data_IF_913778911072
#
_entry.id   IF_913778911072
#
_cell.length_a   1.000
_cell.length_b   1.000
_cell.length_c   1.000
_cell.angle_alpha   90.00
_cell.angle_beta   90.00
_cell.angle_gamma   90.00
#
_symmetry.space_group_name_H-M   'P 1'
#
loop_
_entity.id
_entity.type
_entity.pdbx_description
1 polymer ?
#
# COMPACT_ATOMS: atom_id res chain seq x y z
N UNK A 1 1.48 -16.30 -13.32
CA UNK A 1 0.08 -16.87 -13.64
C UNK A 1 -0.29 -16.10 -15.06
N UNK A 2 -0.95 -16.66 -15.89
CA UNK A 2 -1.77 -16.06 -17.12
C UNK A 2 -2.52 -15.05 -16.69
N UNK A 3 -3.45 -14.34 -17.57
CA UNK A 3 -4.06 -13.18 -17.21
C UNK A 3 -5.69 -14.01 -16.88
N UNK A 4 -5.97 -15.06 -17.24
CA UNK A 4 -7.09 -15.79 -16.88
C UNK A 4 -6.99 -16.61 -15.48
N UNK A 5 -5.97 -16.79 -15.31
CA UNK A 5 -5.66 -17.19 -14.13
C UNK A 5 -5.43 -16.50 -12.85
N UNK A 6 -4.80 -15.27 -13.33
CA UNK A 6 -5.38 -14.14 -12.26
C UNK A 6 -6.70 -13.15 -12.33
N UNK A 7 -7.80 -13.97 -13.15
CA UNK A 7 -9.04 -13.49 -12.94
C UNK A 7 -9.51 -14.51 -12.22
N UNK A 8 -9.09 -15.78 -12.36
CA UNK A 8 -10.05 -16.75 -11.16
C UNK A 8 -9.54 -16.60 -9.65
N UNK A 9 -8.36 -15.84 -9.67
CA UNK A 9 -7.88 -16.00 -8.48
C UNK A 9 -8.33 -14.65 -7.38
N UNK A 10 -8.75 -13.77 -8.66
CA UNK A 10 -9.46 -12.04 -8.39
C UNK A 10 -10.55 -12.54 -7.79
N UNK A 11 -11.80 -13.63 -8.51
CA UNK A 11 -12.75 -13.68 -8.55
C UNK A 11 -12.94 -14.47 -7.07
N UNK A 12 -11.86 -15.54 -6.64
CA UNK A 12 -11.59 -15.80 -5.09
C UNK A 12 -12.05 -15.48 -4.18
N UNK A 13 -10.89 -14.33 -4.36
CA UNK A 13 -10.66 -12.83 -3.26
C UNK A 13 -12.02 -12.45 -3.18
N UNK A 14 -12.76 -11.69 -4.00
CA UNK A 14 -14.45 -11.80 -4.02
C UNK A 14 -15.20 -12.43 -3.44
N UNK A 15 -15.28 -13.74 -3.16
CA UNK A 15 -15.71 -14.64 -2.93
C UNK A 15 -15.52 -14.93 -1.59
N UNK A 16 -14.24 -14.42 -0.97
CA UNK A 16 -13.85 -14.68 0.54
C UNK A 16 -14.28 -13.38 1.06
N UNK A 17 -15.06 -12.32 0.42
CA UNK A 17 -14.99 -11.12 1.11
C UNK A 17 -14.52 -10.26 0.49
N UNK A 18 -13.34 -10.37 0.35
CA UNK A 18 -11.70 -8.94 0.46
C UNK A 18 -13.03 -7.63 -0.10
N UNK A 19 -12.52 -6.37 0.75
CA UNK A 19 -13.06 -5.47 0.03
C UNK A 19 -11.99 -4.63 -0.73
N UNK A 20 -10.87 -4.36 -0.65
CA UNK A 20 -9.88 -4.14 -1.27
C UNK A 20 -8.41 -4.83 -1.60
N UNK A 21 -8.93 -5.09 -2.85
CA UNK A 21 -7.71 -5.86 -3.40
C UNK A 21 -6.47 -5.22 -4.67
N UNK A 22 -5.18 -5.70 -3.97
CA UNK A 22 -4.03 -5.07 -4.87
C UNK A 22 -4.09 -6.19 -6.00
N UNK A 23 -4.14 -5.61 -7.11
CA UNK A 23 -4.20 -6.21 -8.68
C UNK A 23 -2.46 -6.07 -9.53
N UNK A 24 -2.10 -5.30 -8.23
CA UNK A 24 -0.80 -5.40 -9.14
C UNK A 24 -0.34 -4.18 -10.34
N UNK A 25 0.91 -4.47 -11.02
CA UNK A 25 1.53 -3.28 -11.18
C UNK A 25 1.18 -2.74 -12.75
N UNK A 26 -0.55 -2.23 -13.35
CA UNK A 26 -0.40 -2.16 -14.42
C UNK A 26 0.44 -1.43 -15.29
N UNK A 27 1.37 -0.66 -14.89
CA UNK A 27 2.35 0.28 -15.85
C UNK A 27 3.98 -0.42 -15.93
N UNK A 28 3.84 -1.79 -14.91
CA UNK A 28 4.82 -2.63 -15.34
C UNK A 28 5.31 -3.49 -16.32
N UNK A 29 4.17 -3.99 -16.82
CA UNK A 29 4.18 -4.69 -18.10
C UNK A 29 2.53 -5.13 -18.34
N UNK A 30 2.46 -5.46 -20.00
CA UNK A 30 1.55 -5.30 -20.51
C UNK A 30 0.76 -6.68 -20.09
N UNK A 31 1.00 -7.88 -19.55
CA UNK A 31 0.13 -8.71 -18.60
C UNK A 31 -0.74 -8.25 -17.65
N UNK A 32 0.31 -7.04 -16.86
CA UNK A 32 -0.50 -6.32 -15.52
C UNK A 32 -1.85 -5.61 -16.17
N UNK A 33 -0.98 -5.20 -17.27
CA UNK A 33 -1.87 -4.23 -17.83
C UNK A 33 -3.14 -4.89 -18.22
N UNK A 34 -3.23 -5.58 -19.50
CA UNK A 34 -3.97 -6.27 -19.77
C UNK A 34 -5.14 -7.38 -19.09
N UNK A 35 -4.40 -7.69 -17.65
CA UNK A 35 -5.25 -7.95 -16.54
C UNK A 35 -6.62 -7.16 -16.05
N UNK A 36 -5.96 -6.01 -15.51
CA UNK A 36 -6.45 -4.80 -15.47
C UNK A 36 -7.92 -4.71 -16.46
N UNK A 37 -7.62 -4.29 -17.45
CA UNK A 37 -8.49 -4.04 -18.47
C UNK A 37 -9.38 -5.08 -18.77
N UNK A 38 -9.14 -6.23 -18.51
CA UNK A 38 -10.07 -7.60 -18.41
C UNK A 38 -11.26 -7.59 -17.72
N UNK A 39 -10.43 -7.40 -16.44
CA UNK A 39 -11.51 -6.76 -15.24
C UNK A 39 -12.82 -6.36 -15.43
N UNK A 40 -12.46 -4.93 -15.35
CA UNK A 40 -13.29 -4.01 -16.61
C UNK A 40 -13.65 -4.39 -17.57
N UNK A 41 -13.37 -4.74 -18.57
CA UNK A 41 -14.21 -4.79 -19.73
C UNK A 41 -15.48 -6.16 -19.45
N UNK A 42 -15.16 -7.29 -18.95
CA UNK A 42 -15.83 -8.04 -18.34
C UNK A 42 -16.76 -8.20 -17.29
N UNK A 43 -16.77 -6.92 -16.91
CA UNK A 43 -17.71 -6.35 -15.94
C UNK A 43 -17.42 -7.17 -14.53
N UNK A 44 -16.38 -7.84 -14.23
CA UNK A 44 -16.14 -8.51 -12.94
C UNK A 44 -15.24 -8.31 -11.88
N UNK A 45 -15.50 -6.43 -11.11
CA UNK A 45 -15.21 -5.87 -10.29
C UNK A 45 -16.52 -5.30 -9.84
N UNK A 46 -17.22 -6.02 -8.34
CA UNK A 46 -18.21 -5.68 -7.98
C UNK A 46 -18.06 -4.37 -7.19
N UNK A 47 -19.69 -3.25 -7.18
CA UNK A 47 -19.80 -2.10 -6.70
C UNK A 47 -19.16 -1.77 -5.12
N UNK A 48 -19.10 -3.28 -4.27
CA UNK A 48 -18.17 -2.70 -3.02
C UNK A 48 -17.00 -3.21 -3.15
N UNK A 49 -16.35 -3.39 -4.07
CA UNK A 49 -15.21 -3.68 -4.04
C UNK A 49 -13.92 -2.72 -4.49
N UNK A 50 -13.00 -2.42 -4.13
CA UNK A 50 -11.82 -1.06 -4.19
C UNK A 50 -10.88 -2.08 -5.06
N UNK A 51 -10.43 -1.81 -6.04
CA UNK A 51 -8.98 -2.35 -7.05
C UNK A 51 -8.13 -1.17 -6.70
N UNK A 52 -6.96 -2.02 -6.11
CA UNK A 52 -5.62 -1.20 -5.69
C UNK A 52 -4.51 -1.30 -6.51
N UNK A 53 -3.98 -0.46 -7.15
CA UNK A 53 -2.84 -0.58 -8.24
C UNK A 53 -1.65 -0.17 -7.55
N UNK A 54 -1.03 -0.66 -7.75
CA UNK A 54 0.85 -0.52 -7.16
C UNK A 54 1.34 0.56 -8.61
N UNK A 55 2.09 1.71 -8.40
CA UNK A 55 3.04 2.80 -8.56
C UNK A 55 4.46 3.27 -8.50
N UNK A 56 5.73 3.48 -8.90
CA UNK A 56 6.58 4.12 -8.61
C UNK A 56 5.79 5.27 -8.59
N UNK A 57 6.62 6.68 -8.13
CA UNK A 57 6.32 8.53 -8.34
C UNK A 57 7.50 8.51 -9.50
N UNK A 58 6.99 8.23 -10.91
CA UNK A 58 7.52 8.35 -12.14
C UNK A 58 6.18 8.75 -12.62
N UNK A 59 6.53 10.08 -13.64
CA UNK A 59 5.31 10.45 -14.23
C UNK A 59 4.56 9.27 -15.67
N UNK A 60 5.87 9.00 -16.31
CA UNK A 60 5.23 7.83 -17.19
C UNK A 60 4.48 6.94 -17.02
N UNK A 61 4.86 6.27 -15.78
CA UNK A 61 4.35 5.09 -14.94
C UNK A 61 3.25 5.36 -14.49
N UNK A 62 3.16 6.75 -13.75
CA UNK A 62 1.17 7.86 -13.34
C UNK A 62 0.39 7.28 -14.49
N UNK A 63 1.15 8.50 -15.23
CA UNK A 63 0.17 7.99 -16.51
C UNK A 63 -0.46 6.93 -17.29
N UNK A 64 0.38 5.92 -17.55
CA UNK A 64 -0.34 4.66 -17.85
C UNK A 64 -0.75 4.21 -16.75
N UNK A 65 -0.57 4.04 -15.81
CA UNK A 65 -1.83 4.01 -14.33
C UNK A 65 -3.02 4.12 -14.33
N UNK A 66 -3.37 5.64 -14.51
CA UNK A 66 -3.97 6.34 -14.93
C UNK A 66 -5.02 5.65 -16.39
N UNK A 67 -4.54 5.51 -17.49
CA UNK A 67 -4.93 4.92 -18.54
C UNK A 67 -5.33 3.84 -18.68
N UNK A 68 -4.53 2.52 -17.47
CA UNK A 68 -5.30 1.39 -17.18
C UNK A 68 -6.81 1.33 -16.35
N UNK A 69 -7.09 2.29 -15.50
CA UNK A 69 -8.13 2.71 -14.45
C UNK A 69 -9.41 3.06 -15.34
N UNK A 70 -9.29 3.40 -16.88
CA UNK A 70 -10.45 4.01 -16.94
C UNK A 70 -11.98 3.09 -17.32
N UNK A 71 -13.02 3.71 -16.89
CA UNK A 71 -13.89 2.43 -16.38
C UNK A 71 -14.37 1.98 -15.21
N UNK A 72 -12.97 2.19 -14.28
CA UNK A 72 -13.59 2.01 -13.07
C UNK A 72 -13.68 3.49 -12.06
N UNK A 73 -14.94 2.98 -10.99
CA UNK A 73 -15.85 3.65 -10.12
C UNK A 73 -14.91 3.81 -8.90
N UNK A 74 -14.06 3.28 -8.51
CA UNK A 74 -12.98 3.91 -7.26
C UNK A 74 -11.85 2.73 -7.49
N UNK A 75 -10.44 3.85 -6.88
CA UNK A 75 -9.44 2.72 -7.27
C UNK A 75 -8.71 3.32 -6.16
N UNK A 76 -7.95 2.27 -5.78
CA UNK A 76 -6.66 2.89 -4.63
C UNK A 76 -5.51 3.02 -5.41
N UNK A 77 -4.57 3.83 -5.70
CA UNK A 77 -3.59 4.52 -6.63
C UNK A 77 -2.79 4.58 -5.24
N UNK A 78 -1.73 3.51 -5.52
CA UNK A 78 -0.70 3.02 -4.41
C UNK A 78 0.94 3.93 -5.02
N UNK A 79 1.14 4.85 -4.45
CA UNK A 79 2.12 4.88 -4.77
C UNK A 79 3.46 5.26 -4.15
N UNK A 80 4.61 4.51 -4.24
CA UNK A 80 5.84 4.48 -3.38
C UNK A 80 7.32 5.17 -4.02
N UNK A 81 8.01 5.14 -2.94
CA UNK A 81 9.34 5.38 -3.08
C UNK A 81 9.85 4.95 -2.29
N UNK A 82 11.84 4.56 -2.34
CA UNK A 82 12.20 4.21 -1.37
C UNK A 82 13.00 5.18 -0.73
N UNK A 83 13.20 5.04 0.58
CA UNK A 83 13.47 6.01 1.34
C UNK A 83 14.67 5.15 2.30
N UNK A 84 15.41 4.40 2.44
CA UNK A 84 15.85 3.66 3.71
C UNK A 84 17.07 4.66 3.60
N UNK A 85 18.01 4.51 4.34
CA UNK A 85 19.36 4.95 4.28
C UNK A 85 20.34 4.51 3.35
N UNK A 86 20.11 2.83 3.07
CA UNK A 86 21.08 2.27 2.01
C UNK A 86 20.66 2.55 0.46
N UNK A 87 19.40 2.93 0.52
CA UNK A 87 18.69 3.19 -0.53
C UNK A 87 19.27 5.02 -1.36
N UNK A 88 19.06 5.21 -0.36
CA UNK A 88 19.68 7.06 -0.55
C UNK A 88 21.23 7.07 -0.63
N UNK A 89 21.76 6.53 -0.02
CA UNK A 89 23.41 6.65 -0.07
C UNK A 89 23.85 6.19 -1.39
N UNK A 90 23.58 4.84 -1.90
CA UNK A 90 24.17 3.66 -2.43
C UNK A 90 23.54 4.02 -4.32
N UNK A 91 22.32 3.70 -3.97
CA UNK A 91 21.37 3.50 -5.24
C UNK A 91 21.08 5.13 -5.81
N UNK A 92 20.43 5.98 -5.09
CA UNK A 92 20.00 7.44 -5.65
C UNK A 92 21.70 8.45 -5.07
N UNK A 93 22.39 7.96 -4.63
CA UNK A 93 23.28 8.98 -4.41
C UNK A 93 22.26 10.64 -3.89
N UNK A 94 21.43 10.54 -3.11
CA UNK A 94 20.27 11.47 -2.74
C UNK A 94 20.03 11.68 -1.43
N UNK A 95 19.82 13.12 -1.03
CA UNK A 95 19.66 13.71 -0.19
C UNK A 95 18.02 13.22 0.33
N UNK A 96 18.09 13.56 1.57
CA UNK A 96 16.58 13.32 2.28
C UNK A 96 15.72 14.58 1.62
N UNK A 97 16.21 15.68 1.23
CA UNK A 97 14.94 16.53 0.70
C UNK A 97 15.04 16.36 -0.90
N UNK A 98 15.90 15.49 -1.31
CA UNK A 98 15.44 15.05 -3.23
C UNK A 98 14.74 13.64 -2.78
N UNK A 99 14.77 13.03 -1.89
CA UNK A 99 13.44 11.63 -1.52
C UNK A 99 12.01 12.16 -1.29
N UNK A 100 12.05 13.35 -0.58
CA UNK A 100 10.57 13.93 -0.21
C UNK A 100 10.25 14.79 -1.18
N UNK A 101 11.27 15.33 -2.50
CA UNK A 101 10.81 16.03 -3.68
C UNK A 101 10.09 14.79 -4.77
N UNK A 102 10.93 13.58 -5.11
CA UNK A 102 9.96 12.01 -5.49
C UNK A 102 8.56 12.49 -5.08
N UNK A 103 8.65 12.13 -3.81
CA UNK A 103 7.21 11.61 -3.30
C UNK A 103 5.90 12.89 -3.67
N UNK A 104 6.66 13.91 -3.25
CA UNK A 104 5.88 15.13 -3.63
C UNK A 104 5.44 15.40 -5.00
N UNK A 105 6.40 15.48 -6.06
CA UNK A 105 5.51 15.19 -7.57
C UNK A 105 5.24 14.13 -8.15
N UNK A 106 5.24 13.14 -7.31
CA UNK A 106 4.23 11.79 -7.63
C UNK A 106 2.91 11.91 -7.16
N UNK A 107 2.80 12.57 -5.82
CA UNK A 107 1.55 13.02 -5.43
C UNK A 107 1.24 14.28 -5.94
N UNK A 108 1.50 15.17 -6.82
CA UNK A 108 1.12 16.31 -7.57
C UNK A 108 0.78 15.84 -8.90
N UNK A 109 1.66 14.57 -9.20
CA UNK A 109 1.00 13.86 -10.27
C UNK A 109 0.01 13.02 -10.45
N UNK A 110 -0.31 11.97 -9.13
CA UNK A 110 -1.61 11.45 -8.96
C UNK A 110 -2.59 12.49 -8.68
N UNK A 111 -2.73 13.63 -8.11
CA UNK A 111 -3.80 14.70 -7.80
C UNK A 111 -4.09 15.66 -9.37
N UNK A 112 -3.41 15.49 -10.66
CA UNK A 112 -3.10 15.99 -11.91
C UNK A 112 -4.56 14.76 -12.32
N UNK A 113 -3.87 14.21 -12.40
CA UNK A 113 -4.98 12.75 -13.29
C UNK A 113 -6.09 12.27 -12.63
N UNK A 114 -6.43 12.71 -11.00
CA UNK A 114 -7.40 12.47 -10.65
C UNK A 114 -8.37 13.65 -10.57
N UNK A 115 -7.94 14.84 -11.35
CA UNK A 115 -9.16 15.64 -11.50
C UNK A 115 -10.21 15.49 -12.59
N UNK A 116 -9.03 15.43 -13.73
CA UNK A 116 -9.84 14.41 -14.74
C UNK A 116 -10.28 13.05 -14.66
N UNK A 117 -10.16 12.00 -13.77
CA UNK A 117 -10.64 10.47 -13.70
C UNK A 117 -12.17 10.53 -13.21
N UNK A 118 -13.16 10.04 -14.04
CA UNK A 118 -14.39 10.18 -13.99
C UNK A 118 -14.96 9.43 -12.46
N UNK A 119 -14.16 8.33 -11.91
CA UNK A 119 -14.26 7.79 -10.24
C UNK A 119 -14.19 8.77 -9.36
N UNK A 120 -13.71 7.86 -8.35
CA UNK A 120 -13.28 8.16 -6.81
C UNK A 120 -11.77 7.34 -6.80
N UNK A 121 -10.88 8.32 -6.60
CA UNK A 121 -9.55 7.98 -6.16
C UNK A 121 -9.13 8.29 -4.93
N UNK A 122 -8.35 7.41 -4.32
CA UNK A 122 -8.09 7.14 -3.16
C UNK A 122 -6.38 7.15 -3.19
N UNK A 123 -5.86 8.04 -2.60
CA UNK A 123 -4.27 8.31 -2.13
C UNK A 123 -3.94 7.27 -1.18
N UNK A 124 -2.82 5.87 -1.93
CA UNK A 124 -2.15 5.57 -0.86
C UNK A 124 -0.51 5.60 -0.74
N UNK A 125 -0.01 5.81 0.21
CA UNK A 125 1.74 6.28 0.07
C UNK A 125 2.45 5.18 1.01
N UNK A 126 3.44 4.79 -0.19
CA UNK A 126 4.45 3.89 1.29
C UNK A 126 6.07 4.73 0.90
N UNK A 127 6.57 5.09 2.45
CA UNK A 127 8.32 5.52 2.21
C UNK A 127 8.64 3.44 2.31
N UNK A 128 9.16 3.55 1.11
CA UNK A 128 9.28 1.81 0.81
C UNK A 128 10.86 1.47 1.63
N UNK A 129 11.14 0.31 2.16
CA UNK A 129 12.24 -0.11 3.66
C UNK A 129 11.77 0.99 4.38
N UNK A 130 10.98 0.72 4.90
CA UNK A 130 10.43 1.17 5.95
C UNK A 130 11.06 1.31 7.35
N UNK A 131 11.97 0.05 7.68
CA UNK A 131 12.31 -0.69 8.61
C UNK A 131 13.63 -0.47 8.56
N UNK A 132 14.02 0.26 7.20
CA UNK A 132 15.38 0.29 6.85
C UNK A 132 15.87 2.25 7.36
N UNK A 133 14.41 2.94 7.58
CA UNK A 133 14.20 4.37 7.00
C UNK A 133 14.34 5.17 8.47
N UNK A 134 14.82 6.14 9.30
CA UNK A 134 14.68 6.78 10.17
C UNK A 134 13.21 7.40 10.49
N UNK A 135 13.26 7.27 11.58
CA UNK A 135 11.54 7.19 11.93
C UNK A 135 11.25 8.65 11.86
N UNK A 136 11.91 9.64 12.21
CA UNK A 136 11.60 11.31 11.99
C UNK A 136 11.90 11.82 10.54
N UNK A 137 12.72 11.08 9.55
CA UNK A 137 12.54 11.04 8.31
C UNK A 137 11.50 10.20 7.69
N UNK A 138 10.85 9.28 8.14
CA UNK A 138 9.92 8.24 7.74
C UNK A 138 8.43 9.15 8.01
N UNK A 139 8.35 9.97 9.27
CA UNK A 139 7.33 10.90 9.27
C UNK A 139 6.91 12.45 8.51
N UNK A 140 8.36 12.57 8.18
CA UNK A 140 8.74 13.92 7.43
C UNK A 140 8.33 13.53 6.29
N UNK A 141 8.35 12.70 5.72
CA UNK A 141 8.06 12.55 4.04
C UNK A 141 6.49 11.90 3.83
N UNK A 142 6.26 11.34 4.72
CA UNK A 142 4.45 11.13 4.91
C UNK A 142 4.30 12.41 5.24
N UNK A 143 4.62 13.13 6.17
CA UNK A 143 3.83 14.78 6.42
C UNK A 143 3.60 15.00 4.63
N UNK A 144 4.91 15.21 4.38
CA UNK A 144 5.00 16.16 2.92
C UNK A 144 3.79 15.38 1.93
N UNK A 145 3.65 14.40 2.47
CA UNK A 145 2.41 13.69 1.01
C UNK A 145 1.35 14.00 1.64
N UNK A 146 0.88 13.93 3.03
CA UNK A 146 -0.40 14.21 3.69
C UNK A 146 -1.04 15.73 3.17
N UNK A 147 0.14 16.72 3.16
CA UNK A 147 0.22 18.07 3.22
C UNK A 147 -0.34 18.50 1.24
N UNK A 148 0.63 17.82 0.45
CA UNK A 148 0.63 17.98 -0.55
C UNK A 148 -0.57 17.47 -1.57
N UNK A 149 -1.46 16.73 -0.84
CA UNK A 149 -2.57 15.63 -0.92
C UNK A 149 -3.66 16.86 -0.70
N UNK A 150 -3.53 17.02 0.37
CA UNK A 150 -4.50 17.85 1.59
C UNK A 150 -5.24 16.98 2.13
N UNK A 151 -4.90 16.20 3.02
CA UNK A 151 -5.45 14.82 3.57
C UNK A 151 -6.41 15.86 4.43
N UNK A 152 -7.51 14.78 4.96
CA UNK A 152 -8.31 15.38 6.17
C UNK A 152 -9.03 14.27 6.73
N UNK A 153 -9.61 14.57 7.35
CA UNK A 153 -10.71 13.14 8.02
C UNK A 153 -11.93 13.03 7.21
N UNK A 154 -11.90 13.40 6.42
CA UNK A 154 -13.23 13.40 5.36
C UNK A 154 -12.39 12.90 4.53
N UNK A 155 -11.35 13.05 3.64
CA UNK A 155 -10.38 12.32 2.57
C UNK A 155 -9.45 11.86 3.20
N UNK A 156 -9.23 10.86 3.74
CA UNK A 156 -8.06 10.09 4.54
C UNK A 156 -7.12 10.09 3.20
N UNK A 157 -5.26 9.74 3.53
CA UNK A 157 -4.68 8.83 3.06
C UNK A 157 -4.21 7.93 3.71
N UNK A 158 -4.20 6.78 2.85
CA UNK A 158 -3.36 5.43 3.35
C UNK A 158 -2.06 5.55 3.48
N UNK A 159 -1.50 5.41 4.44
CA UNK A 159 0.11 5.81 4.78
C UNK A 159 0.20 4.23 5.02
N UNK A 160 0.96 3.76 4.13
CA UNK A 160 1.25 2.27 4.33
C UNK A 160 2.85 2.11 4.58
N UNK A 161 3.02 1.47 6.00
CA UNK A 161 4.70 1.49 6.55
C UNK A 161 4.98 0.05 6.26
N UNK A 162 5.61 -0.30 5.28
CA UNK A 162 5.91 -1.60 4.61
C UNK A 162 7.24 -2.47 5.33
N UNK A 163 7.28 -3.25 5.84
CA UNK A 163 8.43 -4.27 6.24
C UNK A 163 9.06 -4.87 5.33
N UNK A 164 9.73 -3.90 4.48
CA UNK A 164 9.85 -4.65 2.85
C UNK A 164 11.13 -5.53 3.34
N UNK A 165 12.05 -5.51 4.15
CA UNK A 165 12.60 -6.46 4.55
C UNK A 165 12.28 -6.80 6.08
N UNK A 166 11.95 -7.85 6.77
CA UNK A 166 11.94 -7.91 8.23
C UNK A 166 13.22 -7.90 9.14
N UNK A 167 13.49 -6.36 9.45
CA UNK A 167 14.93 -6.45 9.54
C UNK A 167 15.27 -6.63 11.22
N UNK A 168 13.85 -6.26 12.21
CA UNK A 168 13.73 -6.17 13.39
C UNK A 168 13.06 -7.64 14.01
N UNK A 169 13.05 -7.61 15.27
CA UNK A 169 11.87 -8.60 15.67
C UNK A 169 10.58 -7.80 15.52
N UNK A 170 9.05 -8.91 15.81
CA UNK A 170 7.94 -8.06 15.52
C UNK A 170 7.41 -6.88 16.97
N UNK A 171 8.07 -6.82 17.79
CA UNK A 171 7.82 -5.87 19.03
C UNK A 171 8.68 -4.38 18.78
N UNK A 172 9.59 -4.74 17.74
CA UNK A 172 10.86 -3.15 17.33
C UNK A 172 9.89 -2.60 16.23
N UNK A 173 9.20 -3.39 15.29
CA UNK A 173 8.13 -3.05 14.47
C UNK A 173 7.18 -2.37 14.64
N UNK A 174 6.51 -3.28 16.11
CA UNK A 174 5.02 -2.53 16.40
C UNK A 174 5.14 -1.22 17.25
N UNK A 175 6.46 -0.84 18.06
CA UNK A 175 7.20 0.46 18.61
C UNK A 175 7.16 1.88 17.49
N UNK A 176 7.54 1.31 16.19
CA UNK A 176 7.82 1.76 14.98
C UNK A 176 6.30 2.13 14.32
N UNK A 177 5.41 1.28 14.98
CA UNK A 177 4.05 1.38 14.14
C UNK A 177 3.50 2.61 15.00
N UNK A 178 3.81 2.44 16.62
CA UNK A 178 3.29 3.26 17.59
C UNK A 178 3.59 4.74 17.38
N UNK A 179 4.92 4.31 17.33
CA UNK A 179 5.88 6.09 17.25
C UNK A 179 4.90 6.92 15.86
N UNK A 180 5.05 6.04 15.09
CA UNK A 180 4.44 7.08 14.17
C UNK A 180 2.86 7.45 14.19
N UNK A 181 2.03 6.09 14.70
CA UNK A 181 0.61 6.30 15.06
C UNK A 181 0.53 7.86 16.01
N UNK A 182 1.98 7.54 16.77
CA UNK A 182 1.05 8.81 18.15
C UNK A 182 2.04 10.50 17.04
N UNK A 183 2.78 10.53 16.70
CA UNK A 183 3.33 11.71 15.74
C UNK A 183 2.84 12.59 14.80
N UNK A 184 2.05 11.57 14.22
CA UNK A 184 1.26 12.20 13.00
C UNK A 184 0.55 13.77 13.45
N UNK A 185 0.66 14.95 12.72
CA UNK A 185 0.18 15.79 13.23
C UNK A 185 -1.24 16.17 12.88
N UNK A 186 -2.08 15.37 12.29
CA UNK A 186 -3.38 15.15 12.32
C UNK A 186 -3.55 13.26 11.59
N UNK A 187 -3.85 12.66 12.78
CA UNK A 187 -3.89 11.41 12.55
C UNK A 187 -4.88 10.38 12.08
N UNK A 188 -6.35 11.71 12.55
CA UNK A 188 -7.46 11.23 11.72
C UNK A 188 -7.45 11.50 10.33
N UNK A 189 -6.38 12.31 9.60
CA UNK A 189 -6.12 12.12 8.09
C UNK A 189 -5.75 11.51 8.06
N UNK A 190 -5.34 9.43 8.63
CA UNK A 190 -4.39 9.12 8.46
C UNK A 190 -5.43 7.68 8.02
N UNK A 191 -5.47 6.28 7.23
CA UNK A 191 -5.64 5.30 7.44
C UNK A 191 -4.07 4.62 7.56
N UNK A 192 -3.66 4.37 8.99
CA UNK A 192 -2.10 3.56 8.99
C UNK A 192 -2.47 2.23 8.61
N UNK A 193 -2.16 2.01 7.62
CA UNK A 193 -1.81 0.59 6.71
C UNK A 193 -0.28 -0.22 7.39
N UNK A 194 -0.09 -1.32 7.43
CA UNK A 194 1.35 -1.74 7.37
C UNK A 194 1.63 -3.04 6.68
N UNK A 195 2.34 -3.51 5.55
CA UNK A 195 3.39 -4.60 4.74
C UNK A 195 4.03 -5.47 5.06
N UNK A 196 3.82 -6.18 6.27
CA UNK A 196 4.87 -6.92 6.30
C UNK A 196 5.35 -7.88 5.47
N UNK A 197 6.61 -8.16 4.87
CA UNK A 197 7.69 -9.33 4.75
C UNK A 197 7.78 -10.91 5.63
N UNK A 198 8.03 -11.82 5.57
CA UNK A 198 8.12 -13.03 6.34
C UNK A 198 9.63 -13.38 6.29
N UNK A 199 10.55 -12.56 5.84
CA UNK A 199 12.35 -13.06 6.18
C UNK A 199 12.89 -13.44 7.30
N UNK A 200 12.19 -13.36 8.31
CA UNK A 200 12.39 -13.94 9.96
C UNK A 200 11.48 -14.55 9.92
N UNK A 201 10.30 -15.34 9.30
CA UNK A 201 9.36 -16.01 9.90
C UNK A 201 8.28 -15.81 10.75
N UNK A 202 8.23 -14.10 11.15
CA UNK A 202 7.38 -13.76 12.26
C UNK A 202 6.82 -12.35 11.87
N UNK A 203 6.06 -12.48 10.20
CA UNK A 203 5.13 -11.59 9.87
C UNK A 203 3.88 -11.10 10.31
N UNK A 204 3.34 -12.71 10.96
CA UNK A 204 2.20 -12.86 11.42
C UNK A 204 2.08 -11.99 13.01
N UNK A 205 3.16 -12.78 13.73
CA UNK A 205 3.58 -11.81 14.98
C UNK A 205 3.66 -10.32 14.79
N UNK A 206 4.39 -9.91 13.96
CA UNK A 206 4.65 -8.33 13.40
C UNK A 206 2.79 -7.95 13.12
N UNK A 207 2.57 -8.01 12.63
CA UNK A 207 1.32 -7.90 11.76
C UNK A 207 0.21 -7.78 13.37
N UNK A 208 -0.15 -8.66 13.93
CA UNK A 208 -0.30 -8.57 15.45
C UNK A 208 0.01 -7.64 16.34
N UNK A 209 0.88 -7.67 16.60
CA UNK A 209 1.64 -6.27 17.23
C UNK A 209 1.46 -5.31 16.67
N UNK A 210 1.62 -4.80 15.76
CA UNK A 210 1.39 -3.49 14.97
C UNK A 210 -0.10 -3.10 15.07
N UNK A 211 -1.23 -4.41 14.78
CA UNK A 211 -2.62 -3.94 15.18
C UNK A 211 -2.82 -3.21 16.85
N UNK A 212 -2.36 -3.83 17.74
CA UNK A 212 -2.59 -3.71 19.03
C UNK A 212 -2.06 -2.15 19.20
N UNK A 213 -0.58 -1.90 18.27
CA UNK A 213 -0.32 -0.75 18.41
C UNK A 213 -0.52 0.49 17.34
N UNK A 214 -1.86 0.12 17.22
CA UNK A 214 -2.94 1.51 16.30
C UNK A 214 -2.83 1.50 14.90
N UNK A 215 -1.92 0.10 14.40
CA UNK A 215 -2.25 0.45 12.64
C UNK A 215 -3.87 0.18 12.59
N UNK A 216 -4.74 0.75 11.56
CA UNK A 216 -6.27 0.55 11.18
C UNK A 216 -6.19 -0.52 10.11
N UNK A 217 -5.12 -0.80 9.09
CA UNK A 217 -5.35 -1.91 7.61
C UNK A 217 -3.91 -2.58 7.93
N UNK A 218 -4.25 -4.13 7.36
CA UNK A 218 -3.05 -5.07 7.24
C UNK A 218 -3.02 -5.46 5.58
N UNK A 219 -1.75 -5.36 4.81
CA UNK A 219 -1.75 -5.44 3.57
C UNK A 219 -1.07 -7.29 3.49
N UNK A 220 -1.39 -8.31 2.99
CA UNK A 220 -0.80 -8.87 3.18
C UNK A 220 -1.41 -10.37 2.05
N UNK A 221 -1.10 -11.83 1.59
CA UNK A 221 -1.56 -12.47 0.74
C UNK A 221 -1.69 -13.81 1.52
N UNK A 222 -3.31 -14.16 0.75
CA UNK A 222 -3.24 -15.55 1.03
C UNK A 222 -2.45 -16.51 1.31
N UNK A 223 -2.04 -17.34 2.60
CA UNK A 223 -1.02 -18.10 3.22
C UNK A 223 0.30 -17.57 2.43
N UNK A 224 0.52 -15.88 2.60
CA UNK A 224 1.78 -15.39 3.00
C UNK A 224 2.02 -15.86 1.70
N UNK A 225 2.03 -15.82 0.57
CA UNK A 225 2.88 -16.22 -0.94
C UNK A 225 3.13 -14.62 -1.14
N UNK A 226 4.23 -14.90 -1.50
CA UNK A 226 4.95 -13.35 -1.94
C UNK A 226 6.00 -13.57 -1.96
N UNK A 227 6.68 -12.39 -2.06
CA UNK A 227 8.13 -12.52 -3.04
C UNK A 227 9.30 -12.83 -1.77
N UNK A 228 10.34 -13.62 -1.97
CA UNK A 228 11.27 -14.33 -1.34
C UNK A 228 10.80 -15.21 -0.33
N UNK A 229 10.86 -15.05 0.92
CA UNK A 229 10.49 -15.63 1.79
C UNK A 229 8.97 -15.70 2.28
N UNK A 230 7.92 -14.50 1.32
CA UNK A 230 6.64 -14.11 1.66
C UNK A 230 6.34 -13.08 1.85
N UNK A 231 4.85 -12.83 2.51
CA UNK A 231 4.54 -11.63 3.33
C UNK A 231 3.59 -12.45 4.05
N UNK A 232 2.84 -11.40 5.37
CA UNK A 232 2.16 -11.60 5.53
C UNK A 232 0.90 -12.31 5.70
N UNK A 233 0.81 -13.70 5.84
CA UNK A 233 -0.85 -14.65 6.21
C UNK A 233 -1.86 -13.80 6.15
N UNK A 234 -2.87 -13.09 5.45
CA UNK A 234 -3.85 -12.13 5.93
C UNK A 234 -4.85 -13.31 6.36
N UNK A 235 -4.96 -15.04 6.04
CA UNK A 235 -5.83 -15.80 6.73
C UNK A 235 -5.51 -15.77 8.35
N UNK A 236 -4.25 -16.32 8.39
CA UNK A 236 -3.35 -16.21 9.79
C UNK A 236 -3.99 -15.34 10.83
N UNK A 237 -3.36 -13.82 10.40
CA UNK A 237 -4.38 -12.75 10.88
C UNK A 237 -5.46 -12.63 11.20
N UNK A 238 -6.57 -13.28 9.73
CA UNK A 238 -7.93 -12.86 10.54
C UNK A 238 -8.82 -14.37 11.30
N UNK A 239 -7.95 -15.54 11.33
CA UNK A 239 -8.16 -16.73 12.31
C UNK A 239 -7.44 -15.96 14.00
N UNK A 240 -6.84 -15.54 13.78
CA UNK A 240 -6.09 -15.12 15.24
C UNK A 240 -7.31 -14.00 16.08
N UNK A 241 -7.68 -12.92 15.21
CA UNK A 241 -8.78 -11.52 15.12
C UNK A 241 -10.04 -12.44 15.31
N UNK A 242 -10.23 -13.58 15.06
CA UNK A 242 -11.59 -14.36 15.82
C UNK A 242 -11.29 -15.00 16.36
N UNK A 243 -10.51 -15.13 16.50
CA UNK A 243 -10.12 -16.54 18.44
C UNK A 243 -10.55 -15.61 19.32
N UNK A 244 -9.95 -13.82 19.55
CA UNK A 244 -10.18 -12.79 20.21
C UNK A 244 -11.36 -12.13 20.00
N UNK A 245 -12.33 -12.76 19.76
CA UNK A 245 -13.60 -11.91 19.11
C UNK A 245 -13.81 -11.09 18.21
N UNK A 246 -13.00 -10.97 17.94
CA UNK A 246 -12.83 -9.36 16.91
C UNK A 246 -13.44 -9.70 15.45
N UNK A 247 -14.33 -9.38 14.42
CA UNK A 247 -14.86 -10.13 13.30
C UNK A 247 -13.44 -9.16 12.20
N UNK A 248 -13.04 -9.75 11.61
CA UNK A 248 -12.10 -9.30 11.05
C UNK A 248 -12.85 -8.50 9.85
N UNK A 249 -13.26 -8.43 9.62
CA UNK A 249 -13.96 -8.04 8.11
C UNK A 249 -14.89 -6.95 8.41
#
# INVERSE_FOLDING_TARGET
MVVEEKIEYFKLLVKLGFKEIEIGFPSASQLEYDFLRELVKRDLIPDDVIVQVLVQCREHLIEKTFESLQGIKKAIVHIYNSTSTLQRDVVFQMSKEEIIDIAIEGTKLVKKYEKDFPGEIILEYSPESFTGTELDFSLEICEAVLKEWGASKEKPVIINLPATVEMNTPNVYADQIEWMSTNFSNREAVILSIHPHNDRGTAVAAAELAMLAGCDRVEGTLFGNGERTGNVDILNIAYNMFSQGINPM
#
